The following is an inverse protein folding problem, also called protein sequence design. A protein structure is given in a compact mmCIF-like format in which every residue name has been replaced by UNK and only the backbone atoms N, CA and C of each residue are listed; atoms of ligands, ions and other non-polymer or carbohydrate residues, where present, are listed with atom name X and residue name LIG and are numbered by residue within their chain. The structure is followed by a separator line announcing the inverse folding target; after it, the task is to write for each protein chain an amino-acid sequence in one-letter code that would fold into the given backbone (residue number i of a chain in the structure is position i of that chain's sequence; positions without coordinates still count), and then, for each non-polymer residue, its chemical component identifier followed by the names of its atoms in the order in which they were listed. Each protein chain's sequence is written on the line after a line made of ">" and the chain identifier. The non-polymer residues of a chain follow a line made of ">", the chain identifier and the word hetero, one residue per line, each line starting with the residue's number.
data_IF_150982390548
#
_entry.id   IF_150982390548
#
_cell.length_a   1.000
_cell.length_b   1.000
_cell.length_c   1.000
_cell.angle_alpha   90.00
_cell.angle_beta   90.00
_cell.angle_gamma   90.00
#
_symmetry.space_group_name_H-M   'P 1'
#
loop_
_entity.id
_entity.type
_entity.pdbx_description
1 polymer ?
#
# COMPACT_ATOMS: atom_id res chain seq x y z
N UNK A 1 24.69 6.43 -1.42
CA UNK A 1 23.99 6.09 -2.79
C UNK A 1 22.76 6.88 -2.06
N UNK A 2 21.95 7.92 -3.07
CA UNK A 2 20.83 8.18 -2.59
C UNK A 2 19.93 7.02 -2.88
N UNK A 3 18.73 7.51 -1.77
CA UNK A 3 17.51 6.94 -1.48
C UNK A 3 16.60 6.60 -2.45
N UNK A 4 16.07 5.48 -2.33
CA UNK A 4 14.68 5.19 -3.86
C UNK A 4 14.02 6.21 -3.84
N UNK A 5 13.37 7.18 -3.16
CA UNK A 5 12.52 8.31 -3.19
C UNK A 5 13.26 9.69 -3.19
N UNK A 6 14.55 9.79 -2.94
CA UNK A 6 15.08 10.93 -2.52
C UNK A 6 14.44 12.52 -3.07
N UNK A 7 14.37 11.87 -4.21
CA UNK A 7 14.07 12.96 -5.41
C UNK A 7 12.59 13.46 -5.21
N UNK A 8 11.79 12.61 -4.45
CA UNK A 8 10.31 13.10 -3.96
C UNK A 8 10.04 14.38 -3.06
N UNK A 9 10.10 15.48 -3.69
CA UNK A 9 9.65 16.46 -2.61
C UNK A 9 8.20 16.64 -1.86
N UNK A 10 7.94 17.23 -0.67
CA UNK A 10 6.61 17.12 -0.65
C UNK A 10 5.85 16.17 -0.42
N UNK A 11 6.75 14.93 0.13
CA UNK A 11 5.68 13.67 -0.13
C UNK A 11 4.28 13.64 0.64
N UNK A 12 3.80 14.01 1.54
CA UNK A 12 2.66 14.46 2.45
C UNK A 12 1.44 14.69 1.49
N UNK A 13 1.60 15.87 0.46
CA UNK A 13 1.02 16.14 -0.61
C UNK A 13 0.23 14.95 -1.63
N UNK A 14 1.51 14.41 -1.90
CA UNK A 14 0.95 13.20 -2.59
C UNK A 14 0.33 11.80 -1.85
N UNK A 15 0.30 11.79 -0.66
CA UNK A 15 -0.03 11.08 0.45
C UNK A 15 0.58 11.47 2.05
N UNK A 16 -0.19 11.59 2.88
CA UNK A 16 -0.43 12.01 4.21
C UNK A 16 -0.61 10.70 4.84
N UNK A 17 0.36 9.74 4.83
CA UNK A 17 0.18 8.07 5.96
C UNK A 17 -0.39 7.82 7.07
N UNK A 18 0.08 9.45 7.89
CA UNK A 18 -0.05 9.41 9.50
C UNK A 18 -2.15 9.41 9.49
N UNK A 19 -2.23 10.27 8.58
CA UNK A 19 -3.51 10.94 7.99
C UNK A 19 -4.38 9.47 7.78
N UNK A 20 -4.16 9.08 7.10
CA UNK A 20 -4.43 7.61 6.30
C UNK A 20 -4.37 6.81 7.30
N UNK A 21 -3.45 6.15 7.85
CA UNK A 21 -3.75 5.46 9.14
C UNK A 21 -4.55 5.82 10.34
N UNK A 22 -4.72 6.86 10.58
CA UNK A 22 -5.53 7.38 11.70
C UNK A 22 -7.33 7.14 11.33
N UNK A 23 -7.62 7.44 10.32
CA UNK A 23 -8.64 6.98 9.39
C UNK A 23 -8.82 6.02 9.46
N UNK A 24 -7.82 4.82 8.85
CA UNK A 24 -8.48 3.59 8.56
C UNK A 24 -8.67 2.80 10.52
N UNK A 25 -7.96 3.70 11.05
CA UNK A 25 -7.94 2.81 12.52
C UNK A 25 -9.41 3.62 13.63
N UNK A 26 -10.46 4.57 13.06
CA UNK A 26 -11.07 5.05 13.43
C UNK A 26 -12.31 4.30 12.58
N UNK A 27 -11.90 3.31 11.58
CA UNK A 27 -12.97 2.26 10.96
C UNK A 27 -13.87 1.40 11.95
N UNK A 28 -15.20 1.37 11.71
CA UNK A 28 -16.00 0.82 12.35
C UNK A 28 -17.21 -0.26 11.33
N UNK A 29 -17.41 -1.62 11.96
CA UNK A 29 -17.98 -2.40 10.87
C UNK A 29 -18.61 -3.30 11.87
N UNK A 30 -19.25 -3.72 11.53
CA UNK A 30 -20.04 -5.08 12.28
C UNK A 30 -19.10 -7.01 12.15
N UNK A 31 -18.52 -6.59 10.95
CA UNK A 31 -17.55 -7.60 10.56
C UNK A 31 -16.14 -7.32 9.90
N UNK A 32 -14.96 -8.25 9.99
CA UNK A 32 -14.32 -8.46 9.33
C UNK A 32 -14.55 -7.98 7.86
N UNK A 33 -15.14 -8.78 7.13
CA UNK A 33 -15.65 -8.14 5.52
C UNK A 33 -15.90 -7.03 5.46
N UNK A 34 -16.85 -5.99 6.00
CA UNK A 34 -17.14 -5.10 5.78
C UNK A 34 -16.33 -4.21 5.83
N UNK A 35 -15.15 -4.50 7.51
CA UNK A 35 -14.08 -3.71 7.98
C UNK A 35 -13.40 -3.42 6.70
N UNK A 36 -12.53 -4.75 6.11
CA UNK A 36 -11.79 -4.86 4.71
C UNK A 36 -12.44 -3.80 3.72
N UNK A 37 -14.33 -3.72 3.52
CA UNK A 37 -14.29 -3.07 2.29
C UNK A 37 -14.14 -1.31 2.69
N UNK A 38 -14.84 -1.40 3.51
CA UNK A 38 -14.43 0.13 4.08
C UNK A 38 -12.89 0.38 4.26
N UNK A 39 -11.92 0.01 4.32
CA UNK A 39 -10.59 0.16 4.49
C UNK A 39 -10.12 -0.01 2.86
N UNK A 40 -10.36 -1.05 2.07
CA UNK A 40 -9.97 -0.81 1.15
C UNK A 40 -10.46 0.61 0.02
N UNK A 41 -12.13 0.78 0.19
CA UNK A 41 -12.86 2.38 -0.13
C UNK A 41 -11.79 4.03 0.15
N UNK A 42 -11.43 3.64 1.47
CA UNK A 42 -10.44 4.59 1.85
C UNK A 42 -9.06 4.74 1.44
N UNK A 43 -8.45 3.57 1.34
CA UNK A 43 -7.12 3.33 0.29
C UNK A 43 -7.33 3.63 -1.09
N UNK A 44 -8.55 3.37 -1.73
CA UNK A 44 -8.65 4.05 -3.24
C UNK A 44 -8.95 5.16 -3.26
N UNK A 45 -9.83 6.24 -2.11
CA UNK A 45 -9.59 7.62 -2.58
C UNK A 45 -8.44 8.21 -2.39
N UNK A 46 -7.40 7.28 -1.39
CA UNK A 46 -5.80 7.90 -1.22
C UNK A 46 -5.32 7.69 -2.81
N UNK A 47 -5.29 6.68 -3.17
CA UNK A 47 -4.89 6.46 -4.20
C UNK A 47 -4.96 7.21 -5.55
N UNK A 48 -6.16 7.84 -5.63
CA UNK A 48 -7.18 8.74 -6.33
C UNK A 48 -6.67 10.32 -6.45
N UNK A 49 -6.40 10.46 -5.05
CA UNK A 49 -6.04 11.91 -4.61
C UNK A 49 -4.40 11.91 -4.84
N UNK A 50 -3.64 11.00 -4.54
CA UNK A 50 -2.04 10.93 -4.66
C UNK A 50 -1.86 10.95 -6.39
N UNK A 51 -2.44 9.85 -7.13
CA UNK A 51 -2.40 9.96 -8.35
C UNK A 51 -2.77 11.62 -9.01
N UNK A 52 -3.88 12.22 -8.52
CA UNK A 52 -4.02 13.43 -9.03
C UNK A 52 -3.06 14.76 -8.49
N UNK A 53 -2.28 14.45 -7.63
CA UNK A 53 -1.32 15.09 -7.29
C UNK A 53 -0.08 15.05 -8.41
N UNK A 54 0.02 14.12 -8.21
CA UNK A 54 1.31 13.38 -9.28
C UNK A 54 1.03 13.84 -10.38
N UNK A 55 0.05 13.68 -11.26
CA UNK A 55 -0.50 14.34 -12.41
C UNK A 55 -0.80 15.92 -12.73
N UNK A 56 -1.01 16.57 -11.57
CA UNK A 56 -0.82 17.98 -11.25
C UNK A 56 0.31 18.53 -11.56
N UNK A 57 1.47 17.99 -10.77
CA UNK A 57 2.96 18.29 -10.72
C UNK A 57 3.52 18.28 -11.90
N UNK A 58 3.31 16.55 -12.82
CA UNK A 58 3.57 16.81 -14.18
C UNK A 58 3.59 17.35 -15.08
N UNK A 59 2.02 18.01 -15.17
CA UNK A 59 1.72 18.94 -15.98
C UNK A 59 2.17 20.20 -15.56
N UNK A 60 2.68 20.64 -14.66
CA UNK A 60 2.86 21.88 -14.49
C UNK A 60 4.60 21.63 -14.77
N UNK A 61 5.06 20.67 -14.67
CA UNK A 61 6.81 20.32 -15.07
C UNK A 61 6.70 18.74 -15.71
N UNK A 62 6.58 19.02 -17.07
CA UNK A 62 6.96 18.26 -18.41
C UNK A 62 7.70 17.20 -18.27
N UNK A 63 8.84 17.98 -17.78
CA UNK A 63 10.29 17.25 -18.12
C UNK A 63 10.74 16.04 -16.64
N UNK A 64 9.24 15.75 -15.93
CA UNK A 64 9.88 15.67 -14.47
C UNK A 64 9.42 14.06 -14.71
N UNK A 65 9.26 13.19 -15.81
CA UNK A 65 8.55 12.11 -16.01
C UNK A 65 9.67 11.18 -14.88
N UNK A 66 10.66 11.05 -15.00
CA UNK A 66 11.36 9.81 -13.50
C UNK A 66 10.90 10.43 -12.05
N UNK A 67 10.74 11.69 -11.55
CA UNK A 67 10.19 12.07 -10.46
C UNK A 67 8.69 11.76 -10.03
N UNK A 68 7.74 11.65 -11.36
CA UNK A 68 6.51 11.03 -11.49
C UNK A 68 6.25 9.64 -11.35
N UNK A 69 7.37 8.94 -11.94
CA UNK A 69 7.25 7.45 -11.98
C UNK A 69 7.97 7.22 -10.41
N UNK A 70 8.92 7.52 -9.86
CA UNK A 70 9.19 7.46 -8.45
C UNK A 70 8.17 8.00 -7.22
N UNK A 71 7.03 8.86 -8.03
CA UNK A 71 6.00 9.92 -6.97
C UNK A 71 4.89 8.19 -7.14
N UNK A 72 4.84 7.78 -8.12
CA UNK A 72 3.83 7.01 -8.26
C UNK A 72 3.94 5.74 -7.32
N UNK A 73 5.49 5.35 -7.46
CA UNK A 73 5.89 4.16 -6.85
C UNK A 73 6.00 4.30 -5.18
N UNK A 74 6.32 5.65 -4.62
CA UNK A 74 6.00 5.68 -3.49
C UNK A 74 4.95 6.13 -2.81
N UNK A 75 3.69 6.28 -3.40
CA UNK A 75 2.05 6.42 -3.54
C UNK A 75 2.17 5.01 -3.10
N UNK A 76 2.12 3.79 -4.11
CA UNK A 76 1.99 2.32 -3.78
C UNK A 76 2.42 1.82 -2.06
N UNK A 77 3.59 2.19 -2.27
CA UNK A 77 4.41 1.49 -1.10
C UNK A 77 3.80 2.68 0.09
N UNK A 78 3.35 3.08 0.44
CA UNK A 78 2.70 4.07 1.27
C UNK A 78 1.89 3.26 1.67
N UNK A 79 0.21 2.70 0.38
CA UNK A 79 -0.61 2.45 0.60
C UNK A 79 -0.63 0.88 0.86
N UNK A 80 0.13 0.17 0.20
CA UNK A 80 0.60 -1.06 1.28
C UNK A 80 1.09 -1.76 2.32
N UNK A 81 2.01 -0.46 2.66
CA UNK A 81 2.17 -0.46 4.37
C UNK A 81 1.19 -0.19 4.90
N UNK A 82 0.25 0.85 4.97
CA UNK A 82 -0.76 1.14 5.55
C UNK A 82 -1.91 0.10 5.44
N UNK A 83 -1.88 -0.64 4.56
CA UNK A 83 -3.14 -1.97 4.16
C UNK A 83 -2.30 -2.94 5.29
N UNK A 84 -1.18 -3.14 4.74
CA UNK A 84 -0.40 -3.96 5.79
C UNK A 84 -0.47 -4.00 7.57
N UNK A 85 -0.16 -3.01 7.78
CA UNK A 85 -0.12 -2.58 9.30
C UNK A 85 -1.82 -2.80 9.47
N UNK A 86 -3.07 -1.86 8.58
CA UNK A 86 -4.31 -2.10 9.52
C UNK A 86 -4.55 -3.61 9.18
N UNK A 87 -3.90 -4.75 8.53
CA UNK A 87 -4.63 -6.04 8.23
C UNK A 87 -4.18 -6.84 9.65
N UNK A 88 -3.05 -6.52 9.75
CA UNK A 88 -2.50 -7.62 11.44
C UNK A 88 -2.69 -6.07 12.56
N UNK A 89 -3.23 -5.25 12.17
CA UNK A 89 -3.74 -4.39 13.56
C UNK A 89 -5.37 -4.86 13.90
N UNK A 90 -5.74 -4.94 13.04
CA UNK A 90 -7.48 -4.88 12.98
C UNK A 90 -8.17 -5.80 12.39
N UNK A 91 -7.54 -6.74 11.00
CA UNK A 91 -8.54 -7.37 10.64
C UNK A 91 -8.55 -8.79 11.25
N UNK A 92 -6.68 -9.26 11.73
CA UNK A 92 -6.15 -10.49 12.06
C UNK A 92 -5.13 -10.29 12.87
N UNK A 93 -5.55 -9.56 13.87
CA UNK A 93 -4.41 -9.74 15.05
C UNK A 93 -4.07 -10.70 15.26
N UNK A 94 -2.71 -11.23 15.44
CA UNK A 94 -2.00 -12.05 16.32
C UNK A 94 -1.62 -11.59 17.84
N UNK A 95 -1.95 -12.49 18.84
CA UNK A 95 -1.52 -11.91 20.23
C UNK A 95 -0.12 -12.80 20.69
N UNK A 96 -0.43 -14.19 19.67
CA UNK A 96 0.91 -14.84 20.34
C UNK A 96 1.42 -15.64 19.07
N UNK A 97 2.47 -14.44 18.36
CA UNK A 97 2.92 -15.09 16.82
C UNK A 97 4.43 -16.19 17.18
N UNK A 98 4.12 -16.96 16.24
CA UNK A 98 5.43 -17.72 16.61
C UNK A 98 6.37 -17.52 15.02
N UNK A 99 7.77 -18.24 15.18
CA UNK A 99 8.54 -17.78 14.01
C UNK A 99 7.38 -18.69 12.68
N UNK A 100 6.54 -19.03 12.74
CA UNK A 100 5.86 -19.71 11.88
C UNK A 100 5.02 -18.72 10.87
N UNK A 101 4.60 -17.67 11.47
CA UNK A 101 3.67 -16.80 11.24
C UNK A 101 4.30 -15.59 10.53
N UNK A 102 5.60 -15.40 10.72
CA UNK A 102 6.63 -14.44 9.64
C UNK A 102 6.36 -14.42 8.48
N UNK A 103 6.06 -13.07 8.03
CA UNK A 103 5.98 -12.95 6.60
C UNK A 103 6.65 -11.79 6.06
N UNK A 104 6.98 -11.69 4.94
CA UNK A 104 7.30 -10.10 4.67
C UNK A 104 6.44 -10.15 2.79
N UNK A 105 6.47 -8.77 2.99
CA UNK A 105 5.84 -8.43 1.68
C UNK A 105 7.03 -7.79 0.63
N UNK A 106 7.24 -7.98 -0.32
CA UNK A 106 8.31 -7.84 -1.51
C UNK A 106 7.39 -7.05 -2.41
N UNK A 107 8.62 -5.42 -3.02
CA UNK A 107 8.26 -4.95 -4.03
C UNK A 107 8.84 -5.61 -5.25
N UNK A 108 8.22 -5.72 -6.10
CA UNK A 108 8.90 -6.70 -7.19
C UNK A 108 8.72 -5.65 -8.90
N UNK A 109 9.30 -5.96 -9.85
CA UNK A 109 8.86 -5.17 -11.53
C UNK A 109 9.34 -3.47 -10.96
N UNK A 110 8.57 -3.07 -12.22
CA UNK A 110 8.68 -1.63 -11.72
C UNK A 110 8.12 -0.73 -10.44
N UNK A 111 7.76 -0.91 -10.02
CA UNK A 111 7.21 -0.89 -8.57
C UNK A 111 8.32 -0.98 -7.74
N UNK A 112 9.47 -1.98 -7.75
CA UNK A 112 10.24 -2.52 -7.00
C UNK A 112 11.28 -1.78 -7.23
N UNK A 113 11.57 -1.07 -8.69
CA UNK A 113 12.66 -0.03 -8.83
C UNK A 113 12.48 1.66 -8.57
N UNK A 114 11.17 1.57 -8.31
CA UNK A 114 10.96 3.25 -7.93
C UNK A 114 10.33 3.59 -9.61
N UNK A 115 9.97 2.83 -10.44
CA UNK A 115 10.03 3.03 -11.45
C UNK A 115 8.39 3.12 -11.72
N UNK A 116 7.31 3.27 -11.27
CA UNK A 116 6.00 3.00 -11.82
C UNK A 116 5.56 3.60 -12.87
N UNK A 117 5.28 2.59 -13.77
CA UNK A 117 4.22 3.62 -14.68
C UNK A 117 2.48 4.31 -14.26
N UNK A 118 2.47 5.48 -15.15
CA UNK A 118 1.01 5.68 -14.68
C UNK A 118 -0.22 4.43 -15.12
N UNK A 119 -0.89 3.85 -14.35
CA UNK A 119 -2.22 2.90 -14.31
C UNK A 119 -1.36 1.62 -14.32
N UNK A 120 -0.15 1.74 -14.21
CA UNK A 120 0.46 0.20 -13.73
C UNK A 120 -0.29 -0.48 -13.00
N UNK A 121 0.13 -2.03 -13.03
CA UNK A 121 -0.44 -2.90 -12.19
C UNK A 121 0.63 -2.62 -10.95
N UNK A 122 0.05 -3.36 -9.78
CA UNK A 122 1.09 -3.04 -9.09
C UNK A 122 1.76 -4.84 -8.84
N UNK A 123 3.10 -5.15 -8.85
CA UNK A 123 3.41 -6.75 -8.69
C UNK A 123 4.18 -6.70 -7.39
N UNK A 124 3.87 -7.65 -6.47
CA UNK A 124 4.08 -8.02 -5.03
C UNK A 124 4.62 -9.25 -5.11
N UNK A 125 4.97 -9.94 -3.86
CA UNK A 125 5.58 -11.17 -3.44
C UNK A 125 5.46 -11.23 -2.00
N UNK A 126 5.00 -12.27 -1.18
CA UNK A 126 4.73 -12.85 -0.18
C UNK A 126 5.71 -13.90 0.28
N UNK A 127 6.97 -13.51 1.28
CA UNK A 127 7.57 -14.54 1.82
C UNK A 127 6.84 -15.17 3.22
N UNK A 128 6.91 -16.30 3.44
CA UNK A 128 6.74 -16.94 4.56
C UNK A 128 7.57 -18.61 4.20
N UNK A 129 7.64 -18.54 5.77
CA UNK A 129 8.65 -19.87 6.42
C UNK A 129 7.83 -21.16 5.42
N UNK A 130 8.69 -22.36 5.65
CA UNK A 130 8.41 -23.17 4.50
C UNK A 130 7.03 -23.61 4.69
N UNK A 131 6.39 -23.82 5.92
CA UNK A 131 4.92 -23.93 6.36
C UNK A 131 4.06 -22.90 6.29
N UNK A 132 3.55 -22.97 5.33
CA UNK A 132 2.32 -21.65 5.40
C UNK A 132 1.42 -22.22 6.68
N UNK A 133 0.92 -20.83 7.61
CA UNK A 133 -0.09 -21.23 8.83
C UNK A 133 -1.71 -20.66 7.72
N UNK A 134 -2.53 -20.99 8.77
CA UNK A 134 -3.76 -20.43 8.24
C UNK A 134 -4.02 -19.25 8.03
N UNK A 135 -3.26 -18.42 9.14
CA UNK A 135 -3.68 -16.65 9.44
C UNK A 135 -2.90 -16.31 8.68
N UNK A 136 -1.40 -17.22 8.24
CA UNK A 136 -0.71 -16.21 7.13
C UNK A 136 -1.59 -16.18 5.82
N UNK A 137 -2.29 -17.29 5.52
CA UNK A 137 -3.70 -17.72 4.24
C UNK A 137 -4.64 -16.40 4.48
N UNK A 138 -4.92 -15.96 5.79
CA UNK A 138 -5.94 -15.08 5.71
C UNK A 138 -5.36 -13.74 5.50
N UNK A 139 -4.33 -13.63 5.92
CA UNK A 139 -3.10 -12.02 5.85
C UNK A 139 -3.50 -11.36 4.08
N UNK A 140 -2.63 -12.75 3.60
CA UNK A 140 -2.24 -12.75 2.34
C UNK A 140 -3.65 -12.49 1.58
N UNK A 141 -4.78 -13.11 1.72
CA UNK A 141 -5.84 -13.36 0.66
C UNK A 141 -6.66 -12.11 1.09
N UNK A 142 -6.62 -11.26 2.73
CA UNK A 142 -6.49 -10.01 2.87
C UNK A 142 -6.11 -8.85 2.44
N UNK A 143 -5.17 -8.83 2.16
CA UNK A 143 -4.45 -7.89 0.97
C UNK A 143 -4.71 -7.64 -0.16
N UNK A 144 -5.02 -8.81 -0.50
CA UNK A 144 -4.76 -9.38 -2.11
C UNK A 144 -6.47 -8.50 -2.71
N UNK A 145 -7.46 -9.52 -1.68
CA UNK A 145 -8.82 -8.82 -2.04
C UNK A 145 -9.21 -7.18 -1.50
N UNK A 146 -7.98 -6.91 -1.11
CA UNK A 146 -8.45 -5.22 -0.49
C UNK A 146 -7.80 -4.32 -1.90
N UNK A 147 -7.10 -5.15 -2.45
CA UNK A 147 -5.76 -4.45 -3.75
C UNK A 147 -7.21 -4.54 -5.15
N UNK A 148 -7.38 -5.55 -5.55
CA UNK A 148 -8.75 -5.96 -6.26
C UNK A 148 -9.77 -4.60 -5.89
N UNK A 149 -10.53 -4.56 -4.38
CA UNK A 149 -11.12 -3.69 -4.37
C UNK A 149 -11.05 -2.57 -4.68
N UNK A 150 -9.46 -1.83 -4.83
CA UNK A 150 -9.42 -0.53 -4.79
C UNK A 150 -9.46 -0.34 -5.97
N UNK A 151 -9.80 -1.28 -7.10
CA UNK A 151 -9.62 -0.87 -8.81
C UNK A 151 -8.25 -0.73 -9.43
#
# INVERSE_FOLDING_TARGET
>A
MSGRFDSIHHRRAIVDRRALADDLAALDAPDTMRLRQAAALRLKQALEEGRAEIARRLIDHPAKGHESAASGAFLMDQLLRTLWDFTLARLYPNSNPTASERMTLIAVGGYGRGEMAPHSDVDIGFITPWKQTGWSEQVIESMLYSLWDMG
#
